data_IF_725038850269
#
_entry.id   IF_725038850269
#
_cell.length_a   1.000
_cell.length_b   1.000
_cell.length_c   1.000
_cell.angle_alpha   90.00
_cell.angle_beta   90.00
_cell.angle_gamma   90.00
#
_symmetry.space_group_name_H-M   'P 1'
#
loop_
_entity.id
_entity.type
_entity.pdbx_description
1 polymer ?
#
# COMPACT_ATOMS: atom_id res chain seq x y z
N UNK A 1 -6.85 18.12 -9.89
CA UNK A 1 -7.62 18.75 -10.24
C UNK A 1 -8.72 17.85 -10.22
N UNK A 2 -9.21 16.87 -9.94
CA UNK A 2 -9.94 16.11 -9.53
C UNK A 2 -10.04 15.66 -7.98
N UNK A 3 -8.71 15.92 -6.57
CA UNK A 3 -8.62 15.41 -5.52
C UNK A 3 -9.58 17.28 -4.70
N UNK A 4 -8.88 18.38 -5.68
CA UNK A 4 -9.35 19.80 -5.09
C UNK A 4 -10.92 19.59 -5.60
N UNK A 5 -11.25 19.55 -7.14
CA UNK A 5 -12.68 18.98 -7.16
C UNK A 5 -13.52 18.56 -5.76
N UNK A 6 -12.93 17.30 -5.25
CA UNK A 6 -13.70 16.63 -4.36
C UNK A 6 -14.08 17.44 -2.94
N UNK A 7 -12.78 18.32 -2.20
CA UNK A 7 -12.37 19.31 -1.48
C UNK A 7 -13.65 20.27 -1.48
N UNK A 8 -13.60 21.01 -2.84
CA UNK A 8 -14.77 22.15 -3.12
C UNK A 8 -16.21 20.85 -2.70
N UNK A 9 -16.36 20.12 -3.08
CA UNK A 9 -17.67 19.52 -3.04
C UNK A 9 -18.04 19.03 -1.03
N UNK A 10 -16.96 18.58 -0.58
CA UNK A 10 -17.11 18.45 0.62
C UNK A 10 -17.04 19.34 1.63
N UNK A 11 -17.01 20.56 0.71
CA UNK A 11 -16.83 21.75 1.52
C UNK A 11 -17.92 22.32 1.27
N UNK A 12 -18.79 22.65 0.00
CA UNK A 12 -20.24 22.67 0.15
C UNK A 12 -20.99 21.94 0.89
N UNK A 13 -20.94 20.62 0.89
CA UNK A 13 -21.88 20.01 2.02
C UNK A 13 -21.51 20.20 3.48
N UNK A 14 -20.39 20.54 4.10
CA UNK A 14 -20.31 21.18 5.41
C UNK A 14 -20.80 22.57 5.11
N UNK A 15 -21.33 23.31 4.36
CA UNK A 15 -21.70 24.63 4.36
C UNK A 15 -23.10 24.41 3.76
N UNK A 16 -23.71 23.33 3.15
CA UNK A 16 -25.30 23.32 3.98
C UNK A 16 -25.31 22.69 4.60
N UNK A 17 -25.07 21.52 5.59
CA UNK A 17 -25.24 21.16 6.79
C UNK A 17 -25.15 22.08 7.97
N UNK A 18 -24.27 22.98 8.02
CA UNK A 18 -24.45 24.09 9.12
C UNK A 18 -25.06 25.30 8.74
N UNK A 19 -26.15 25.18 7.21
CA UNK A 19 -26.99 26.24 7.34
C UNK A 19 -26.29 27.79 7.29
N UNK A 20 -25.21 27.51 6.57
CA UNK A 20 -24.06 28.94 6.89
C UNK A 20 -24.41 29.27 5.31
N UNK A 21 -24.80 30.56 4.96
CA UNK A 21 -24.87 31.48 3.61
C UNK A 21 -23.56 31.56 2.32
N UNK A 22 -23.33 31.10 1.55
CA UNK A 22 -23.13 31.28 0.74
C UNK A 22 -22.31 32.67 -0.36
N UNK A 23 -23.18 33.49 0.15
CA UNK A 23 -23.87 34.90 -0.62
C UNK A 23 -22.95 36.05 0.04
N UNK A 24 -21.86 35.02 1.37
CA UNK A 24 -21.27 36.70 1.67
C UNK A 24 -19.99 36.03 2.75
N UNK A 25 -19.19 36.71 3.52
CA UNK A 25 -18.11 36.61 4.29
C UNK A 25 -18.87 35.62 5.72
N UNK A 26 -17.78 34.76 5.88
CA UNK A 26 -18.16 33.65 7.01
C UNK A 26 -17.37 34.59 8.19
N UNK A 27 -17.77 34.75 9.67
CA UNK A 27 -16.85 35.06 10.35
C UNK A 27 -15.80 34.30 10.97
N UNK A 28 -14.88 34.03 11.52
CA UNK A 28 -13.66 33.12 12.01
C UNK A 28 -14.74 31.65 12.54
N UNK A 29 -15.35 32.22 13.39
CA UNK A 29 -16.24 31.02 14.25
C UNK A 29 -17.14 29.94 13.28
N UNK A 30 -17.51 30.89 11.89
CA UNK A 30 -18.43 30.38 11.10
C UNK A 30 -17.53 29.64 10.36
N UNK A 31 -16.03 29.92 9.56
CA UNK A 31 -15.39 29.22 9.03
C UNK A 31 -14.95 28.13 9.65
N UNK A 32 -14.29 28.46 10.92
CA UNK A 32 -14.28 27.64 11.47
C UNK A 32 -14.86 26.06 11.55
N UNK A 33 -16.23 26.34 12.05
CA UNK A 33 -17.22 25.33 12.17
C UNK A 33 -17.37 24.68 10.76
N UNK A 34 -17.10 25.36 9.31
CA UNK A 34 -16.86 24.30 8.36
C UNK A 34 -15.86 23.61 8.15
N UNK A 35 -15.12 24.16 8.44
CA UNK A 35 -13.68 23.70 8.24
C UNK A 35 -13.45 22.11 9.33
N UNK A 36 -14.19 22.09 10.19
CA UNK A 36 -14.17 21.15 11.12
C UNK A 36 -15.16 20.00 10.48
N UNK A 37 -16.05 20.74 10.13
CA UNK A 37 -17.51 19.65 9.26
C UNK A 37 -16.65 19.01 8.23
N UNK A 38 -15.98 19.78 7.49
CA UNK A 38 -15.16 19.30 6.52
C UNK A 38 -14.25 18.26 6.91
N UNK A 39 -13.30 18.14 7.66
CA UNK A 39 -11.93 17.56 8.15
C UNK A 39 -13.09 16.27 8.58
N UNK A 40 -14.41 16.41 9.47
CA UNK A 40 -15.04 15.20 9.93
C UNK A 40 -15.85 14.37 9.09
N UNK A 41 -16.20 15.12 7.91
CA UNK A 41 -16.59 14.05 6.55
C UNK A 41 -15.54 13.49 6.18
N UNK A 42 -14.23 13.90 6.13
CA UNK A 42 -12.90 13.52 5.47
C UNK A 42 -12.34 12.10 6.39
N UNK A 43 -11.96 12.52 7.64
CA UNK A 43 -11.39 11.88 8.82
C UNK A 43 -12.04 10.14 8.68
N UNK A 44 -13.47 10.79 8.72
CA UNK A 44 -14.52 9.20 8.96
C UNK A 44 -14.83 8.52 7.48
N UNK A 45 -14.43 8.97 6.71
CA UNK A 45 -14.43 8.28 5.24
C UNK A 45 -15.89 8.27 4.51
N UNK A 46 -16.62 9.67 4.67
CA UNK A 46 -17.91 9.52 4.32
C UNK A 46 -18.26 9.39 2.73
N UNK A 47 -18.38 9.10 2.56
CA UNK A 47 -18.79 8.87 0.91
C UNK A 47 -19.45 10.02 0.50
N UNK A 48 -19.39 10.84 -0.65
CA UNK A 48 -19.69 12.04 -1.39
C UNK A 48 -21.82 12.01 -1.16
N UNK A 49 -21.92 10.64 -1.64
CA UNK A 49 -23.69 10.31 -1.70
C UNK A 49 -24.11 10.90 -0.20
N UNK A 50 -23.56 10.77 0.59
CA UNK A 50 -23.98 10.32 2.30
C UNK A 50 -24.04 11.91 3.40
N UNK A 51 -23.11 12.98 1.63
CA UNK A 51 -22.85 14.22 2.54
C UNK A 51 -24.04 14.71 2.49
N UNK A 52 -25.11 14.91 1.95
CA UNK A 52 -26.23 15.44 1.48
C UNK A 52 -27.17 15.42 3.15
N UNK A 53 -26.75 14.19 3.79
CA UNK A 53 -28.35 14.17 4.93
C UNK A 53 -27.42 14.85 5.55
N UNK A 54 -28.86 15.31 6.97
CA UNK A 54 -29.05 15.41 8.09
C UNK A 54 -27.98 15.21 9.38
N UNK A 55 -27.51 13.66 8.69
CA UNK A 55 -26.09 12.71 9.66
C UNK A 55 -24.94 13.51 9.37
N UNK A 56 -24.95 14.65 8.70
CA UNK A 56 -23.38 15.48 8.75
C UNK A 56 -23.20 15.94 10.23
N UNK A 57 -24.12 16.92 10.42
CA UNK A 57 -23.91 17.25 12.16
C UNK A 57 -23.92 16.09 12.77
N UNK A 58 -24.42 14.55 12.91
CA UNK A 58 -24.50 14.29 14.26
C UNK A 58 -23.11 13.65 13.57
N UNK A 59 -22.45 13.08 12.41
CA UNK A 59 -21.43 12.78 12.22
C UNK A 59 -20.39 13.30 13.42
N UNK A 60 -19.97 15.17 13.20
CA UNK A 60 -19.54 16.27 13.64
C UNK A 60 -19.33 16.16 15.02
N UNK A 61 -20.58 15.25 16.00
CA UNK A 61 -20.53 15.00 17.37
C UNK A 61 -19.78 13.96 17.53
N UNK A 62 -19.95 13.13 17.05
CA UNK A 62 -19.58 11.74 17.03
C UNK A 62 -17.75 11.61 16.89
N UNK A 63 -17.27 12.18 16.11
CA UNK A 63 -16.00 12.35 16.25
C UNK A 63 -14.90 11.85 16.76
N UNK A 64 -15.21 12.41 17.81
CA UNK A 64 -13.72 11.88 18.95
C UNK A 64 -14.40 10.89 19.82
N UNK A 65 -15.20 9.99 19.87
CA UNK A 65 -15.04 8.75 20.29
C UNK A 65 -14.65 7.95 19.24
N UNK A 66 -14.83 7.94 17.69
CA UNK A 66 -14.39 7.46 16.06
C UNK A 66 -12.95 7.82 16.24
N UNK A 67 -12.30 8.91 16.89
CA UNK A 67 -11.05 9.56 16.10
C UNK A 67 -10.35 10.01 17.06
N UNK A 68 -9.46 9.32 17.87
CA UNK A 68 -9.19 9.97 19.39
C UNK A 68 -8.30 11.52 19.74
N UNK A 69 -7.69 11.40 18.49
CA UNK A 69 -6.68 12.68 17.69
C UNK A 69 -7.20 14.04 17.57
N UNK A 70 -9.02 13.80 17.70
CA UNK A 70 -9.32 15.02 16.53
C UNK A 70 -9.40 16.07 17.71
N UNK A 71 -8.86 16.66 18.67
CA UNK A 71 -8.36 17.81 18.82
C UNK A 71 -7.34 18.35 18.69
N UNK A 72 -5.93 17.54 18.12
CA UNK A 72 -4.76 17.96 17.54
C UNK A 72 -5.41 18.32 16.00
N UNK A 73 -6.23 17.59 15.24
CA UNK A 73 -6.74 18.08 14.33
C UNK A 73 -7.12 19.32 13.98
N UNK A 74 -8.33 19.85 15.12
CA UNK A 74 -8.47 20.85 15.23
C UNK A 74 -7.50 22.13 15.65
N UNK A 75 -6.59 21.68 16.14
CA UNK A 75 -5.14 22.76 16.24
C UNK A 75 -4.72 22.95 15.20
N UNK A 76 -4.41 21.81 14.25
CA UNK A 76 -3.60 22.09 13.02
C UNK A 76 -4.53 22.07 11.68
N UNK A 77 -6.24 22.47 11.69
CA UNK A 77 -6.99 22.99 10.85
C UNK A 77 -6.48 24.85 11.33
N UNK A 78 -6.68 25.18 12.52
CA UNK A 78 -6.81 26.35 13.12
C UNK A 78 -5.41 27.45 12.77
N UNK A 79 -4.59 26.07 12.63
CA UNK A 79 -2.95 27.12 12.18
C UNK A 79 -2.81 27.00 10.80
N UNK A 80 -3.31 26.45 10.29
CA UNK A 80 -3.90 26.21 7.81
C UNK A 80 -4.49 27.36 8.05
N UNK A 81 -5.12 27.52 8.47
CA UNK A 81 -6.35 28.55 8.10
C UNK A 81 -5.79 29.95 9.05
N UNK A 82 -5.59 30.45 10.00
CA UNK A 82 -4.28 31.17 10.15
C UNK A 82 -3.73 31.73 9.29
N UNK A 83 -3.03 30.56 8.71
CA UNK A 83 -1.76 30.86 7.67
C UNK A 83 -2.06 31.00 6.79
N UNK A 84 -3.06 30.93 5.73
CA UNK A 84 -3.50 30.95 4.48
C UNK A 84 -4.27 32.12 4.04
N UNK A 85 -4.76 32.63 5.24
CA UNK A 85 -5.64 33.46 5.44
C UNK A 85 -5.04 35.24 6.19
N UNK A 86 -3.89 34.61 6.42
CA UNK A 86 -2.97 35.71 7.52
C UNK A 86 -4.08 36.42 8.59
N UNK A 87 -4.76 35.94 8.95
CA UNK A 87 -5.55 36.04 10.51
C UNK A 87 -6.89 37.26 10.07
N UNK A 88 -7.40 37.21 8.54
CA UNK A 88 -8.52 37.60 8.50
C UNK A 88 -9.55 37.62 9.32
N UNK A 89 -10.05 38.39 9.65
CA UNK A 89 -11.64 37.87 10.56
C UNK A 89 -12.81 38.16 10.02
N UNK A 90 -12.95 38.08 8.27
CA UNK A 90 -13.73 37.68 7.45
C UNK A 90 -13.27 36.64 6.55
N UNK A 91 -13.54 35.61 5.92
CA UNK A 91 -13.40 34.84 5.18
C UNK A 91 -14.02 34.71 4.18
N UNK A 92 -14.14 34.54 2.64
CA UNK A 92 -14.96 34.76 1.34
C UNK A 92 -14.82 33.06 1.39
N UNK A 93 -16.00 32.28 0.86
CA UNK A 93 -15.99 31.09 -0.08
C UNK A 93 -14.58 30.56 -0.88
N UNK A 94 -13.94 31.50 -1.41
CA UNK A 94 -12.37 31.64 -1.94
C UNK A 94 -11.69 31.06 -1.09
N UNK A 95 -10.99 32.14 -0.05
CA UNK A 95 -10.44 31.87 1.22
C UNK A 95 -10.75 30.13 2.00
N UNK A 96 -11.89 30.02 1.95
CA UNK A 96 -11.71 28.62 2.27
C UNK A 96 -11.53 27.32 1.59
N UNK A 97 -11.92 27.65 -0.04
CA UNK A 97 -11.68 26.99 -1.16
C UNK A 97 -9.66 26.71 -0.70
N UNK A 98 -8.77 27.93 -0.57
CA UNK A 98 -7.72 27.78 -0.67
C UNK A 98 -7.24 27.34 0.33
N UNK A 99 -7.92 27.47 1.86
CA UNK A 99 -7.63 26.52 3.09
C UNK A 99 -7.91 25.03 3.01
N UNK A 100 -8.90 24.92 2.74
CA UNK A 100 -9.06 23.33 1.81
C UNK A 100 -8.14 22.80 1.12
N UNK A 101 -7.61 23.52 0.09
CA UNK A 101 -6.66 23.03 -0.70
C UNK A 101 -4.98 22.88 0.25
N UNK A 102 -4.93 23.56 0.94
CA UNK A 102 -3.63 23.78 1.84
C UNK A 102 -3.93 22.52 2.62
N UNK A 103 -5.06 22.50 3.55
CA UNK A 103 -5.40 21.41 4.64
C UNK A 103 -5.01 19.74 3.90
N UNK A 104 -5.62 19.67 2.76
CA UNK A 104 -5.53 18.19 1.39
C UNK A 104 -3.95 18.14 1.40
N UNK A 105 -3.10 19.17 0.93
CA UNK A 105 -1.49 19.14 0.48
C UNK A 105 -0.77 19.01 2.15
N UNK A 106 -1.45 19.12 3.03
CA UNK A 106 -0.31 19.24 4.38
C UNK A 106 -1.23 17.77 5.28
N UNK A 107 -2.04 17.44 4.59
CA UNK A 107 -2.74 16.45 5.83
C UNK A 107 -1.81 15.19 5.67
N UNK A 108 -1.68 14.84 4.79
CA UNK A 108 -0.39 13.43 5.35
C UNK A 108 0.46 13.21 5.75
N UNK A 109 1.43 14.39 5.68
CA UNK A 109 2.85 14.90 6.67
C UNK A 109 2.10 14.63 8.18
N UNK A 110 1.30 15.44 8.35
CA UNK A 110 0.62 15.86 9.64
C UNK A 110 -0.41 14.29 10.31
N UNK A 111 -0.85 13.80 9.35
CA UNK A 111 -1.16 12.62 10.14
C UNK A 111 -0.26 10.98 10.22
N UNK A 112 0.92 11.55 9.65
CA UNK A 112 2.63 11.14 9.99
C UNK A 112 2.67 11.18 11.67
N UNK A 113 2.11 11.93 12.38
CA UNK A 113 2.39 12.47 13.91
C UNK A 113 1.56 11.28 14.21
N UNK A 114 -0.04 11.04 14.05
CA UNK A 114 -0.79 10.38 14.61
C UNK A 114 -0.43 8.73 14.56
N UNK A 115 0.38 8.38 13.35
CA UNK A 115 0.95 7.04 13.23
C UNK A 115 1.84 6.85 14.27
N UNK A 116 2.53 7.82 14.72
CA UNK A 116 3.73 7.46 15.51
C UNK A 116 3.69 7.59 16.90
N UNK A 117 2.13 8.29 17.16
CA UNK A 117 2.00 8.10 18.62
C UNK A 117 1.10 6.96 18.99
N UNK A 118 0.11 5.93 17.66
CA UNK A 118 -0.12 4.81 17.64
C UNK A 118 0.51 3.76 17.92
N UNK A 119 1.53 4.09 17.22
CA UNK A 119 3.11 3.08 17.37
C UNK A 119 3.83 3.20 18.91
N UNK A 120 3.74 4.03 19.25
CA UNK A 120 4.59 4.57 20.85
C UNK A 120 3.48 3.85 21.71
N UNK A 121 2.25 3.95 21.70
CA UNK A 121 1.27 3.07 22.45
C UNK A 121 1.40 1.65 22.18
N UNK A 122 1.61 0.82 21.14
CA UNK A 122 1.60 -0.44 20.80
C UNK A 122 3.24 -0.46 21.72
N UNK A 123 4.36 0.08 21.11
CA UNK A 123 5.72 -0.18 21.75
C UNK A 123 5.83 -0.14 23.31
N UNK A 124 4.92 1.05 24.06
CA UNK A 124 5.18 0.52 25.64
C UNK A 124 5.07 -0.95 25.95
N UNK A 125 4.26 -1.74 25.41
CA UNK A 125 4.21 -3.12 25.70
C UNK A 125 4.81 -4.18 24.83
N UNK A 126 5.88 -3.87 24.53
CA UNK A 126 6.90 -4.71 23.90
C UNK A 126 7.09 -5.71 24.05
N UNK A 127 6.58 -6.69 23.69
CA UNK A 127 7.20 -8.12 24.28
C UNK A 127 8.52 -8.07 24.82
N UNK A 128 9.58 -7.88 24.28
CA UNK A 128 10.50 -7.82 24.52
C UNK A 128 11.76 -6.55 23.73
N UNK A 129 12.78 -5.71 24.25
CA UNK A 129 13.27 -4.88 23.66
C UNK A 129 14.47 -5.04 22.35
N UNK A 130 13.68 -4.00 21.44
CA UNK A 130 13.77 -4.13 20.12
C UNK A 130 13.40 -5.11 18.91
N UNK A 131 12.41 -5.66 19.50
CA UNK A 131 11.63 -7.03 18.64
C UNK A 131 10.37 -6.26 17.63
N UNK A 132 10.10 -5.09 17.79
CA UNK A 132 9.05 -4.78 17.00
C UNK A 132 7.31 -5.36 16.94
N UNK A 133 7.57 -6.08 18.09
CA UNK A 133 6.24 -7.58 18.60
C UNK A 133 5.93 -6.84 19.96
N UNK A 134 4.80 -6.83 19.62
CA UNK A 134 3.57 -7.26 21.22
C UNK A 134 3.00 -8.53 20.88
N UNK A 135 2.72 -8.84 22.04
CA UNK A 135 1.94 -10.24 21.92
C UNK A 135 0.41 -10.21 21.94
N UNK A 136 -0.45 -10.85 20.92
CA UNK A 136 -1.23 -10.45 20.53
C UNK A 136 -2.67 -10.61 22.02
N UNK A 137 -2.36 -11.02 22.82
CA UNK A 137 -3.33 -11.13 23.72
C UNK A 137 -2.75 -9.53 24.64
N UNK A 138 -1.77 -9.09 24.73
CA UNK A 138 -1.84 -7.25 25.17
C UNK A 138 -2.18 -6.54 24.12
N UNK A 139 -1.96 -6.98 23.53
CA UNK A 139 -2.56 -6.01 22.21
C UNK A 139 -4.15 -6.05 22.39
N UNK A 140 -4.97 -7.39 22.82
CA UNK A 140 -6.51 -7.42 23.20
C UNK A 140 -6.31 -6.76 24.50
N UNK A 141 -5.70 -6.87 25.30
CA UNK A 141 -5.96 -6.40 26.29
C UNK A 141 -5.84 -4.80 26.72
N UNK A 142 -5.36 -4.23 25.59
CA UNK A 142 -5.34 -2.89 25.72
C UNK A 142 -6.87 -2.17 25.34
N UNK A 143 -7.32 -3.07 24.22
CA UNK A 143 -8.81 -2.57 23.77
C UNK A 143 -9.32 -3.04 24.77
N UNK A 144 -9.64 -4.16 25.83
CA UNK A 144 -10.33 -4.67 26.53
C UNK A 144 -10.74 -4.13 27.69
N UNK A 145 -9.19 -3.61 28.57
CA UNK A 145 -8.92 -3.07 30.20
C UNK A 145 -7.97 -1.99 29.61
N UNK A 146 -7.40 -1.30 28.59
CA UNK A 146 -6.43 -0.29 28.56
C UNK A 146 -7.48 1.21 28.27
N UNK A 147 -8.18 0.86 27.20
CA UNK A 147 -9.40 1.77 27.15
C UNK A 147 -9.15 2.47 25.90
N UNK A 148 -8.55 1.62 25.09
CA UNK A 148 -7.62 1.85 23.88
C UNK A 148 -8.02 0.56 22.84
N UNK A 149 -9.72 1.02 22.93
CA UNK A 149 -10.61 0.22 21.73
C UNK A 149 -10.19 0.36 20.14
N UNK A 150 -9.46 0.63 19.66
CA UNK A 150 -9.05 0.89 18.22
C UNK A 150 -8.20 -0.48 18.01
N UNK A 151 -7.19 -0.84 19.16
CA UNK A 151 -6.44 -2.22 18.96
C UNK A 151 -6.99 -3.29 18.78
N UNK A 152 -8.20 -3.38 17.96
CA UNK A 152 -9.26 -4.45 17.71
C UNK A 152 -9.26 -5.49 16.71
N UNK A 153 -8.90 -5.15 15.39
CA UNK A 153 -8.40 -6.17 14.55
C UNK A 153 -8.48 -7.89 15.11
N UNK A 154 -8.89 -8.29 14.44
CA UNK A 154 -9.37 -10.34 14.37
C UNK A 154 -7.72 -10.53 13.83
N UNK A 155 -7.71 -11.70 14.48
CA UNK A 155 -6.51 -12.57 14.19
C UNK A 155 -6.43 -13.05 13.00
N UNK A 156 -7.60 -13.14 12.47
CA UNK A 156 -8.01 -13.49 10.84
C UNK A 156 -7.17 -12.56 9.74
N UNK A 157 -7.88 -11.04 10.69
CA UNK A 157 -7.14 -9.61 9.37
C UNK A 157 -6.09 -9.49 9.38
N UNK A 158 -5.29 -9.29 10.87
CA UNK A 158 -4.15 -9.36 11.19
C UNK A 158 -2.98 -10.00 9.93
N UNK A 159 -3.66 -11.35 10.19
CA UNK A 159 -3.12 -12.41 9.20
C UNK A 159 -3.35 -11.88 7.83
N UNK A 160 -4.20 -11.27 7.67
CA UNK A 160 -4.59 -11.20 5.81
C UNK A 160 -3.16 -10.06 5.23
N UNK A 161 -3.40 -8.87 5.90
CA UNK A 161 -2.26 -7.71 6.35
C UNK A 161 -0.73 -7.92 6.54
N UNK A 162 -0.73 -9.19 6.80
CA UNK A 162 0.91 -9.49 7.55
C UNK A 162 1.58 -8.69 8.70
N UNK A 163 0.87 -8.95 9.23
CA UNK A 163 0.74 -7.83 10.76
C UNK A 163 0.36 -9.30 12.01
N UNK A 164 0.44 -10.28 11.47
CA UNK A 164 0.40 -11.50 12.84
C UNK A 164 1.71 -12.22 12.11
N UNK A 165 2.27 -12.55 13.49
CA UNK A 165 4.07 -13.26 13.40
C UNK A 165 2.98 -14.71 14.26
N UNK A 166 2.59 -15.94 13.68
CA UNK A 166 2.51 -17.03 14.10
C UNK A 166 3.78 -18.11 14.12
N UNK A 167 5.10 -17.85 14.05
CA UNK A 167 6.32 -18.55 13.82
C UNK A 167 6.38 -19.62 15.30
N UNK A 168 5.65 -19.34 16.94
CA UNK A 168 5.02 -19.56 17.88
C UNK A 168 3.30 -19.56 17.90
N UNK A 169 2.62 -20.58 17.85
CA UNK A 169 1.36 -20.77 17.52
C UNK A 169 0.61 -20.69 19.08
N UNK A 170 1.29 -20.65 20.12
CA UNK A 170 1.12 -20.69 21.40
C UNK A 170 1.30 -18.68 21.73
N UNK A 171 2.17 -18.51 20.88
CA UNK A 171 2.21 -17.26 21.61
C UNK A 171 2.24 -16.53 19.92
N UNK A 172 0.88 -15.67 19.74
CA UNK A 172 0.57 -14.95 18.77
C UNK A 172 1.17 -13.44 18.39
N UNK A 173 2.28 -12.72 17.83
CA UNK A 173 2.73 -11.36 17.87
C UNK A 173 2.08 -10.70 17.00
N UNK A 174 1.65 -9.49 17.11
CA UNK A 174 1.70 -8.38 16.02
C UNK A 174 3.16 -7.90 15.50
N UNK A 175 3.16 -7.82 14.42
CA UNK A 175 4.35 -7.44 13.83
C UNK A 175 4.23 -5.63 13.57
N UNK A 176 4.49 -4.89 14.30
CA UNK A 176 4.05 -3.16 14.77
C UNK A 176 4.04 -2.33 13.37
N UNK A 177 5.25 -2.74 12.67
CA UNK A 177 5.15 -1.76 11.49
C UNK A 177 4.54 -2.19 10.37
N UNK A 178 4.17 -3.53 10.45
CA UNK A 178 3.13 -4.38 9.63
C UNK A 178 1.72 -3.50 9.66
N UNK A 179 1.75 -3.53 10.89
CA UNK A 179 0.12 -3.15 11.45
C UNK A 179 -0.32 -1.75 10.81
N UNK A 180 0.91 -0.73 11.47
CA UNK A 180 0.49 0.32 11.31
C UNK A 180 0.79 0.79 9.88
N UNK A 181 1.54 0.16 8.78
CA UNK A 181 0.87 0.64 7.59
C UNK A 181 0.26 -0.08 7.01
N UNK A 182 -0.61 -1.48 7.94
CA UNK A 182 -1.82 -1.81 7.41
C UNK A 182 -2.92 -0.87 7.37
N UNK A 183 -4.25 -1.15 6.09
CA UNK A 183 -5.10 -0.53 5.72
C UNK A 183 -6.32 -0.01 6.49
N UNK A 184 -6.49 -0.97 7.75
CA UNK A 184 -7.31 -0.05 8.78
C UNK A 184 -6.70 1.22 9.53
N UNK A 185 -5.52 1.49 9.31
CA UNK A 185 -4.63 3.25 9.66
C UNK A 185 -4.62 3.81 8.41
N UNK A 186 -5.35 3.65 7.76
CA UNK A 186 -5.53 4.43 6.08
C UNK A 186 -6.72 5.20 6.62
N UNK A 187 -6.81 6.63 6.57
CA UNK A 187 -8.19 7.74 6.32
C UNK A 187 -8.43 7.79 5.18
N UNK A 188 -9.48 6.63 4.26
CA UNK A 188 -10.17 6.35 3.29
C UNK A 188 -10.90 8.07 2.99
N UNK A 189 -10.01 9.40 2.26
CA UNK A 189 -10.52 10.59 2.43
C UNK A 189 -11.32 10.45 1.12
N UNK A 190 -11.15 9.64 0.44
CA UNK A 190 -12.15 9.09 -0.71
C UNK A 190 -12.20 8.13 -1.90
N UNK A 191 -13.03 7.96 -2.50
CA UNK A 191 -13.21 6.27 -3.42
C UNK A 191 -11.70 6.54 -4.25
N UNK A 192 -11.32 7.71 -4.64
CA UNK A 192 -10.14 7.80 -5.31
C UNK A 192 -8.43 7.78 -5.08
N UNK A 193 -8.25 8.20 -3.30
CA UNK A 193 -7.10 7.72 -2.42
C UNK A 193 -7.65 8.06 -1.16
N UNK A 194 -6.39 7.08 -0.39
CA UNK A 194 -6.51 7.25 0.51
C UNK A 194 -5.02 8.10 1.57
N UNK A 195 -5.38 8.26 2.67
CA UNK A 195 -3.88 8.80 3.38
C UNK A 195 -3.69 7.89 4.57
N UNK A 196 -2.36 7.54 4.49
CA UNK A 196 -2.46 6.10 4.90
C UNK A 196 -0.91 6.63 5.59
N UNK A 197 -0.04 6.03 7.09
CA UNK A 197 0.72 5.71 7.75
C UNK A 197 2.34 5.84 6.60
N UNK A 198 2.85 7.13 6.54
CA UNK A 198 4.26 7.12 6.44
C UNK A 198 5.50 5.58 6.46
N UNK A 199 5.60 5.12 5.86
CA UNK A 199 7.15 3.78 6.02
C UNK A 199 8.55 4.47 6.00
N UNK A 200 8.25 4.53 7.55
CA UNK A 200 9.95 4.60 8.23
C UNK A 200 10.77 3.91 7.59
N UNK A 201 10.65 3.01 6.99
CA UNK A 201 11.87 2.18 6.64
C UNK A 201 12.04 2.91 5.26
N UNK A 202 11.49 3.88 4.60
CA UNK A 202 11.62 3.98 3.15
C UNK A 202 12.93 5.24 3.62
N UNK A 203 13.34 6.10 4.64
CA UNK A 203 14.16 7.11 4.99
C UNK A 203 15.97 6.45 5.12
N UNK A 204 15.98 4.73 5.45
CA UNK A 204 17.28 4.12 5.54
C UNK A 204 17.02 3.66 4.39
N UNK A 205 16.54 3.19 3.52
CA UNK A 205 16.18 3.40 1.70
C UNK A 205 17.12 4.39 1.09
N UNK A 206 16.06 5.58 1.30
CA UNK A 206 17.00 7.01 0.63
C UNK A 206 18.04 7.45 0.60
N UNK A 207 18.23 7.09 1.98
CA UNK A 207 19.64 6.89 2.43
C UNK A 207 21.12 6.45 1.73
N UNK A 208 20.92 5.05 1.61
CA UNK A 208 21.58 4.13 0.90
C UNK A 208 21.51 4.27 -0.97
N UNK A 209 20.31 4.70 -1.23
CA UNK A 209 19.96 4.84 -2.41
C UNK A 209 20.94 6.46 -2.95
N UNK A 210 20.92 7.55 -2.17
CA UNK A 210 21.46 8.91 -2.16
C UNK A 210 22.81 8.44 -2.27
N UNK A 211 23.93 7.46 -1.17
CA UNK A 211 24.94 7.52 -1.33
C UNK A 211 25.74 6.42 -2.50
N UNK A 212 24.77 5.13 -2.55
CA UNK A 212 25.44 3.57 -3.76
C UNK A 212 24.92 4.58 -4.60
N UNK A 213 24.27 4.82 -5.39
CA UNK A 213 23.61 5.44 -6.29
C UNK A 213 23.72 4.06 -7.63
N UNK A 214 23.60 2.90 -7.12
CA UNK A 214 23.23 1.81 -7.23
C UNK A 214 21.78 1.07 -7.19
N UNK A 215 21.41 0.04 -7.92
CA UNK A 215 20.44 -1.01 -7.64
C UNK A 215 21.04 -2.15 -6.62
N UNK A 216 22.30 -2.38 -6.81
CA UNK A 216 23.04 -3.96 -6.05
C UNK A 216 24.22 -3.34 -5.59
N UNK A 217 24.50 -3.18 -4.39
CA UNK A 217 25.89 -2.97 -3.89
C UNK A 217 27.05 -4.23 -3.07
N UNK A 218 28.07 -3.95 -2.74
CA UNK A 218 28.87 -4.72 -1.74
C UNK A 218 28.28 -4.69 -0.27
N UNK A 219 28.67 -5.79 0.16
CA UNK A 219 28.66 -5.54 2.06
C UNK A 219 29.20 -4.70 2.67
N UNK A 220 30.45 -4.31 2.04
CA UNK A 220 31.42 -3.65 2.86
C UNK A 220 30.89 -2.24 2.33
N UNK A 221 30.28 -2.40 1.58
CA UNK A 221 29.67 -0.58 1.08
C UNK A 221 28.24 0.01 1.86
N UNK A 222 27.78 -1.22 1.96
CA UNK A 222 26.35 -1.09 2.39
C UNK A 222 26.75 -1.13 4.08
N UNK A 223 27.20 -1.47 4.78
CA UNK A 223 27.68 -1.36 6.08
C UNK A 223 28.67 0.12 6.50
N UNK A 224 29.77 0.21 5.43
CA UNK A 224 30.01 1.74 5.57
C UNK A 224 28.76 2.45 5.74
N UNK A 225 28.04 2.80 4.51
CA UNK A 225 26.71 3.93 4.66
C UNK A 225 26.25 3.83 5.58
N UNK A 226 25.42 2.73 6.02
CA UNK A 226 24.98 2.98 7.33
C UNK A 226 25.49 3.40 8.58
N UNK A 227 27.05 3.49 8.20
CA UNK A 227 27.37 3.76 9.37
C UNK A 227 26.91 3.39 11.17
N UNK A 228 26.79 2.04 11.21
CA UNK A 228 26.13 1.51 12.56
C UNK A 228 26.95 0.34 12.70
N UNK A 229 26.59 -0.07 13.83
CA UNK A 229 27.43 -1.46 14.62
C UNK A 229 25.68 -2.27 14.35
N UNK A 230 26.86 -3.28 13.15
CA UNK A 230 25.82 -4.61 13.21
C UNK A 230 26.09 -5.44 13.99
N UNK A 231 25.03 -6.45 14.51
CA UNK A 231 25.65 -7.48 14.99
C UNK A 231 26.14 -8.74 14.29
N UNK A 232 26.71 -9.47 14.48
CA UNK A 232 27.83 -10.75 13.72
C UNK A 232 26.75 -11.54 12.97
N UNK A 233 25.33 -11.65 13.80
CA UNK A 233 25.06 -12.66 12.84
C UNK A 233 24.07 -12.01 11.71
N UNK A 234 23.69 -10.25 11.32
CA UNK A 234 23.29 -9.78 10.70
C UNK A 234 24.19 -9.65 9.39
N UNK A 235 25.32 -9.46 9.84
CA UNK A 235 26.79 -9.30 8.86
C UNK A 235 26.68 -10.52 8.00
N UNK A 236 26.56 -11.68 8.95
CA UNK A 236 26.37 -12.86 8.35
C UNK A 236 25.39 -13.13 7.17
N UNK A 237 24.04 -12.46 7.75
CA UNK A 237 23.07 -13.05 6.47
C UNK A 237 22.99 -11.95 5.37
N UNK A 238 23.57 -10.48 5.86
CA UNK A 238 23.83 -9.85 4.36
C UNK A 238 24.67 -10.63 3.53
N UNK A 239 25.98 -11.10 4.10
CA UNK A 239 26.95 -12.15 3.13
C UNK A 239 26.06 -13.07 3.01
N UNK A 240 25.49 -13.50 3.30
CA UNK A 240 24.62 -14.91 2.62
C UNK A 240 23.89 -14.42 1.68
N UNK A 241 23.13 -13.42 2.00
CA UNK A 241 22.46 -12.89 0.80
C UNK A 241 23.40 -12.23 -0.23
N UNK A 242 24.55 -11.63 -0.41
CA UNK A 242 25.67 -11.63 -1.41
C UNK A 242 25.85 -12.34 -1.66
N UNK A 243 26.21 -13.50 -1.62
CA UNK A 243 26.67 -14.66 -1.91
C UNK A 243 25.79 -15.59 -2.98
N UNK A 244 24.40 -15.26 -2.37
CA UNK A 244 23.41 -15.72 -3.07
C UNK A 244 23.08 -15.16 -4.31
N UNK A 245 23.63 -13.40 -4.47
CA UNK A 245 23.39 -13.39 -5.37
C UNK A 245 25.16 -12.76 -6.81
N UNK A 246 25.97 -13.94 -6.27
CA UNK A 246 27.02 -13.46 -7.13
C UNK A 246 28.20 -12.52 -6.48
N UNK A 247 27.56 -12.33 -4.90
CA UNK A 247 28.65 -11.32 -4.13
C UNK A 247 28.50 -9.96 -4.08
N UNK A 248 27.14 -9.38 -4.76
CA UNK A 248 26.20 -8.60 -4.78
C UNK A 248 24.75 -8.41 -3.74
N UNK A 249 24.82 -7.86 -3.17
CA UNK A 249 23.45 -7.63 -2.32
C UNK A 249 22.28 -6.43 -3.61
N UNK A 250 21.49 -7.09 -3.48
CA UNK A 250 19.84 -6.50 -4.51
C UNK A 250 19.05 -5.67 -3.32
N UNK A 251 19.40 -4.20 -3.77
CA UNK A 251 18.62 -3.14 -2.78
C UNK A 251 17.77 -3.24 -2.44
N UNK A 252 16.64 -3.49 -3.43
CA UNK A 252 15.10 -3.36 -3.48
C UNK A 252 14.25 -5.07 -3.75
N UNK A 253 15.41 -6.14 -3.55
CA UNK A 253 15.32 -7.50 -3.06
C UNK A 253 14.51 -7.77 -1.76
N UNK A 254 13.55 -8.88 -1.76
CA UNK A 254 12.95 -9.42 -0.57
C UNK A 254 13.87 -9.81 0.59
N UNK A 255 15.43 -10.14 0.68
CA UNK A 255 16.40 -10.55 1.34
C UNK A 255 16.72 -9.34 1.83
N UNK A 256 17.55 -8.54 1.52
CA UNK A 256 17.92 -6.82 2.12
C UNK A 256 16.66 -6.05 2.67
N UNK A 257 15.09 -5.77 2.43
CA UNK A 257 14.07 -6.07 3.16
C UNK A 257 14.04 -6.43 4.50
N UNK A 258 14.37 -7.30 4.18
CA UNK A 258 13.75 -8.97 5.61
C UNK A 258 15.04 -8.22 6.33
N UNK A 259 16.46 -8.00 5.50
CA UNK A 259 17.69 -8.16 6.47
C UNK A 259 17.44 -6.37 7.29
N UNK A 260 16.65 -5.44 6.61
CA UNK A 260 16.46 -3.72 7.24
C UNK A 260 15.60 -4.25 8.53
N UNK A 261 14.30 -5.20 8.22
CA UNK A 261 13.33 -5.50 8.99
C UNK A 261 14.18 -5.92 10.43
N UNK A 262 15.10 -6.88 10.32
CA UNK A 262 15.74 -7.29 11.67
C UNK A 262 16.82 -6.53 12.03
N UNK A 263 17.32 -5.07 11.09
CA UNK A 263 18.30 -4.25 11.54
C UNK A 263 17.16 -3.30 12.13
N UNK A 264 15.87 -2.97 11.91
CA UNK A 264 15.48 -1.81 12.54
C UNK A 264 13.75 -2.15 12.08
N UNK A 265 13.74 -3.23 13.68
CA UNK A 265 12.37 -3.97 13.71
C UNK A 265 11.38 -2.77 14.09
N UNK A 266 11.57 -1.48 14.75
CA UNK A 266 10.63 -0.66 15.11
C UNK A 266 10.21 0.14 13.64
N UNK A 267 10.53 0.47 12.77
CA UNK A 267 10.50 1.24 11.48
C UNK A 267 9.82 0.33 10.45
N UNK A 268 11.08 -0.70 10.14
CA UNK A 268 10.86 -1.48 8.51
C UNK A 268 9.95 -2.68 9.05
N UNK A 269 8.96 -2.61 7.95
CA UNK A 269 8.19 -4.14 7.99
C UNK A 269 8.66 -5.21 6.98
N UNK A 270 8.24 -6.18 7.92
CA UNK A 270 8.97 -7.84 7.39
C UNK A 270 8.20 -8.24 6.32
N UNK A 271 8.99 -7.91 4.92
CA UNK A 271 8.39 -8.28 3.80
C UNK A 271 7.97 -9.78 3.44
N UNK A 272 6.86 -9.82 3.78
CA UNK A 272 6.19 -11.25 3.60
C UNK A 272 6.12 -11.96 1.95
N UNK A 273 6.29 -13.01 1.55
CA UNK A 273 6.41 -13.36 0.04
C UNK A 273 5.28 -12.70 -0.71
N UNK A 274 5.07 -12.59 -2.00
CA UNK A 274 4.21 -12.25 -3.01
C UNK A 274 2.95 -13.96 -2.83
N UNK A 275 1.76 -12.82 -2.50
CA UNK A 275 0.49 -13.95 -2.45
C UNK A 275 0.30 -14.77 -1.07
N UNK A 276 1.17 -14.49 -0.14
CA UNK A 276 1.05 -14.96 1.20
C UNK A 276 0.28 -14.11 1.92
N UNK A 277 0.15 -12.84 1.55
CA UNK A 277 -0.55 -11.55 2.36
C UNK A 277 -1.43 -11.15 1.33
N UNK A 278 -2.52 -10.59 1.35
CA UNK A 278 -3.01 -9.59 0.20
C UNK A 278 -3.49 -8.55 1.14
N UNK A 279 -3.28 -6.95 1.70
CA UNK A 279 -3.63 -6.25 2.38
C UNK A 279 -5.14 -5.53 1.80
N UNK A 280 -5.84 -6.09 2.43
CA UNK A 280 -7.24 -5.32 2.04
C UNK A 280 -8.14 -3.94 3.13
N UNK A 281 -8.58 -3.48 2.71
CA UNK A 281 -9.60 -2.76 3.86
C UNK A 281 -10.68 -3.31 4.62
N UNK A 282 -10.56 -3.12 6.11
CA UNK A 282 -11.46 -4.11 6.58
C UNK A 282 -12.83 -4.22 5.86
N UNK A 283 -13.36 -3.08 5.59
CA UNK A 283 -14.65 -3.78 4.93
C UNK A 283 -14.88 -4.46 3.56
N UNK A 284 -13.60 -4.55 2.45
CA UNK A 284 -13.52 -5.37 1.30
C UNK A 284 -13.56 -6.95 2.10
N UNK A 285 -12.43 -6.70 3.19
CA UNK A 285 -12.07 -8.25 3.74
C UNK A 285 -13.50 -8.93 3.91
N UNK A 286 -13.81 -8.28 5.13
CA UNK A 286 -15.66 -8.89 5.57
C UNK A 286 -16.45 -9.37 4.38
N UNK A 287 -16.64 -8.29 3.18
CA UNK A 287 -17.01 -8.53 2.12
C UNK A 287 -16.58 -9.91 1.17
N UNK A 288 -15.47 -10.04 1.14
CA UNK A 288 -14.73 -11.17 0.15
C UNK A 288 -14.36 -12.46 0.60
N UNK A 289 -14.01 -12.04 1.90
CA UNK A 289 -13.95 -13.63 3.16
C UNK A 289 -15.09 -13.78 4.12
N UNK A 290 -16.42 -12.94 4.25
CA UNK A 290 -16.75 -13.06 5.05
C UNK A 290 -16.25 -13.81 6.33
N UNK A 291 -15.40 -12.65 6.79
CA UNK A 291 -15.28 -13.27 7.95
C UNK A 291 -14.69 -11.53 8.88
N UNK A 292 -14.99 -10.99 10.22
CA UNK A 292 -14.95 -10.02 10.59
C UNK A 292 -13.73 -9.48 10.85
N UNK A 293 -13.84 -7.99 10.31
CA UNK A 293 -12.08 -7.75 10.44
C UNK A 293 -11.90 -7.00 11.62
N UNK A 294 -13.00 -6.32 13.05
CA UNK A 294 -12.99 -6.42 14.07
C UNK A 294 -12.73 -8.07 15.14
N UNK A 295 -11.98 -8.31 16.06
CA UNK A 295 -12.54 -9.70 17.23
C UNK A 295 -13.32 -9.24 17.28
N UNK A 296 -14.07 -10.57 18.00
CA UNK A 296 -15.16 -10.19 18.76
C UNK A 296 -15.22 -9.80 20.68
N UNK A 297 -15.53 -9.96 21.21
CA UNK A 297 -14.89 -9.82 22.71
C UNK A 297 -14.62 -11.74 23.40
N UNK A 298 -15.39 -12.18 22.97
CA UNK A 298 -14.80 -13.27 23.23
C UNK A 298 -13.49 -13.77 22.49
N UNK A 299 -13.52 -13.86 21.72
CA UNK A 299 -11.70 -14.00 20.66
C UNK A 299 -11.38 -13.50 21.62
N UNK A 300 -11.02 -12.02 21.83
CA UNK A 300 -10.14 -11.12 22.57
C UNK A 300 -9.75 -11.63 24.23
N UNK A 301 -11.40 -12.04 24.73
CA UNK A 301 -11.15 -12.65 25.99
C UNK A 301 -10.15 -14.18 25.96
N UNK A 302 -10.45 -15.05 24.79
CA UNK A 302 -10.00 -15.79 24.85
C UNK A 302 -8.26 -16.12 24.72
N UNK A 303 -7.69 -14.98 23.88
CA UNK A 303 -6.55 -14.78 23.86
C UNK A 303 -5.77 -14.64 25.01
N UNK A 304 -6.86 -13.65 25.83
CA UNK A 304 -6.26 -12.55 26.89
C UNK A 304 -5.89 -13.75 27.90
N UNK A 305 -7.09 -14.90 28.00
CA UNK A 305 -6.74 -15.92 29.11
C UNK A 305 -6.00 -16.92 28.64
N UNK A 306 -5.69 -17.39 28.01
CA UNK A 306 -4.82 -18.47 27.28
C UNK A 306 -3.40 -17.57 27.29
N UNK A 307 -3.08 -16.93 27.87
CA UNK A 307 -1.61 -16.29 27.76
C UNK A 307 -0.88 -16.87 28.77
N UNK A 308 -0.19 -17.30 29.17
CA UNK A 308 0.81 -18.03 29.70
C UNK A 308 1.81 -16.69 30.04
N UNK A 309 2.53 -16.35 31.17
CA UNK A 309 3.85 -16.21 30.82
C UNK A 309 5.15 -16.90 30.48
N UNK A 310 5.63 -16.60 29.27
CA UNK A 310 7.11 -17.06 28.86
C UNK A 310 8.29 -16.37 28.74
N UNK A 311 9.36 -16.97 28.90
CA UNK A 311 10.30 -16.78 28.71
C UNK A 311 10.54 -16.14 27.13
N UNK A 312 11.27 -15.02 27.01
CA UNK A 312 11.52 -14.79 25.57
C UNK A 312 12.02 -16.20 24.19
N UNK A 313 11.48 -15.90 23.33
CA UNK A 313 12.27 -16.58 22.07
C UNK A 313 13.51 -16.11 21.88
N UNK A 314 14.03 -17.36 22.01
CA UNK A 314 15.57 -17.25 21.74
C UNK A 314 15.56 -17.10 20.53
N UNK A 315 16.17 -15.84 20.17
CA UNK A 315 16.56 -15.78 18.84
C UNK A 315 18.06 -15.35 18.61
N UNK A 316 18.55 -15.59 17.30
CA UNK A 316 20.24 -15.36 16.84
C UNK A 316 20.18 -13.66 17.21
N UNK A 317 21.95 -13.76 17.43
CA UNK A 317 22.02 -12.22 18.05
C UNK A 317 21.71 -10.91 17.16
N UNK A 318 20.54 -10.21 17.65
CA UNK A 318 20.78 -9.01 16.34
C UNK A 318 19.09 -9.43 15.94
N UNK A 319 19.10 -10.59 15.49
CA UNK A 319 17.64 -10.91 14.97
C UNK A 319 16.32 -10.17 16.32
N UNK A 320 15.29 -9.42 15.52
CA UNK A 320 14.11 -9.72 16.16
C UNK A 320 13.20 -10.48 16.62
N UNK A 321 13.60 -11.91 15.23
CA UNK A 321 12.10 -12.63 15.43
C UNK A 321 12.82 -13.94 14.42
N UNK A 322 12.13 -15.19 14.58
CA UNK A 322 12.80 -16.42 14.14
C UNK A 322 12.38 -16.51 12.73
N UNK A 323 11.80 -14.96 11.88
CA UNK A 323 11.21 -15.39 10.73
C UNK A 323 12.06 -15.00 9.45
N UNK A 324 13.46 -15.65 9.73
CA UNK A 324 14.44 -15.68 8.24
C UNK A 324 13.88 -16.53 7.55
N UNK A 325 14.09 -15.85 6.13
CA UNK A 325 13.80 -17.17 4.88
C UNK A 325 14.60 -17.10 4.00
N UNK A 326 15.51 -17.38 3.09
CA UNK A 326 16.00 -17.06 2.05
C UNK A 326 15.65 -17.41 0.34
N UNK A 327 14.38 -17.24 0.62
CA UNK A 327 13.91 -17.24 -0.48
C UNK A 327 13.74 -15.49 -1.36
N UNK A 328 13.96 -15.44 -2.56
CA UNK A 328 14.46 -14.00 -3.01
C UNK A 328 12.74 -13.82 -3.74
N UNK A 329 12.55 -12.24 -3.75
CA UNK A 329 11.75 -11.57 -4.87
C UNK A 329 12.35 -10.37 -5.33
N UNK A 330 12.66 -10.70 -6.82
CA UNK A 330 13.52 -9.11 -7.03
C UNK A 330 12.56 -8.69 -7.86
N UNK A 331 12.59 -6.83 -8.02
CA UNK A 331 11.52 -6.35 -8.90
C UNK A 331 12.43 -6.26 -9.63
N UNK A 332 12.52 -7.80 -10.71
CA UNK A 332 12.54 -7.20 -11.95
C UNK A 332 11.93 -6.15 -12.85
N UNK A 333 12.70 -5.33 -13.50
CA UNK A 333 11.92 -4.24 -14.70
C UNK A 333 11.33 -5.05 -15.77
N UNK A 334 12.33 -6.13 -16.27
CA UNK A 334 11.76 -6.76 -17.61
C UNK A 334 10.68 -7.93 -17.24
N UNK A 335 10.61 -8.91 -16.00
CA UNK A 335 9.96 -9.58 -16.25
C UNK A 335 8.29 -8.57 -15.54
N UNK A 336 8.44 -7.31 -15.16
CA UNK A 336 7.14 -6.25 -14.85
C UNK A 336 6.72 -6.01 -16.15
N UNK A 337 7.90 -5.34 -16.87
CA UNK A 337 7.32 -5.41 -18.70
C UNK A 337 6.54 -6.62 -18.91
N UNK A 338 7.47 -7.42 -19.16
CA UNK A 338 6.48 -8.92 -19.76
C UNK A 338 5.30 -9.24 -19.00
N UNK A 339 4.73 -9.02 -17.66
CA UNK A 339 3.30 -9.34 -17.29
C UNK A 339 2.72 -7.99 -17.71
N UNK A 340 2.75 -6.81 -17.60
CA UNK A 340 2.14 -6.00 -18.12
C UNK A 340 2.07 -5.77 -19.52
N UNK A 341 2.53 -6.11 -20.25
CA UNK A 341 2.48 -7.01 -21.84
C UNK A 341 1.50 -8.10 -21.79
N UNK A 342 1.69 -8.83 -21.05
CA UNK A 342 0.74 -10.38 -20.72
C UNK A 342 -0.88 -9.99 -19.95
N UNK A 343 -0.69 -8.90 -19.38
CA UNK A 343 -2.24 -8.22 -18.99
C UNK A 343 -2.76 -7.38 -19.64
N UNK A 344 -2.07 -6.84 -20.56
CA UNK A 344 -2.72 -6.19 -21.20
C UNK A 344 -3.38 -6.77 -22.57
N UNK A 345 -3.02 -8.25 -22.60
CA UNK A 345 -3.86 -8.87 -23.90
C UNK A 345 -4.65 -9.36 -22.92
N UNK A 346 -5.25 -9.45 -22.02
CA UNK A 346 -6.77 -9.67 -21.68
C UNK A 346 -7.40 -8.79 -21.53
N UNK A 347 -7.27 -7.13 -21.83
CA UNK A 347 -8.07 -6.45 -22.36
C UNK A 347 -8.50 -5.97 -23.39
N UNK A 348 -8.84 -6.92 -25.00
CA UNK A 348 -9.08 -6.85 -25.95
C UNK A 348 -10.19 -7.64 -25.86
N UNK A 349 -11.62 -6.96 -25.66
CA UNK A 349 -12.76 -7.42 -26.76
C UNK A 349 -12.56 -7.24 -27.85
N UNK A 350 -11.39 -7.24 -28.59
CA UNK A 350 -11.49 -6.93 -30.50
C UNK A 350 -10.87 -8.15 -30.71
N UNK A 351 -10.57 -9.36 -30.34
CA UNK A 351 -9.58 -10.66 -30.87
C UNK A 351 -10.73 -11.68 -31.84
N UNK A 352 -11.72 -11.34 -31.62
CA UNK A 352 -12.74 -11.97 -32.62
C UNK A 352 -13.25 -11.68 -33.95
N UNK A 353 -13.07 -9.99 -33.87
CA UNK A 353 -13.46 -9.76 -35.97
C UNK A 353 -12.48 -9.58 -35.89
N UNK A 354 -10.80 -9.83 -35.71
CA UNK A 354 -9.92 -9.97 -36.85
C UNK A 354 -9.32 -11.32 -37.49
N UNK A 355 -9.92 -12.25 -36.61
CA UNK A 355 -9.50 -13.64 -36.53
C UNK A 355 -11.10 -13.84 -37.66
N UNK A 356 -12.12 -13.44 -38.02
CA UNK A 356 -13.07 -13.80 -38.60
C UNK A 356 -12.93 -13.12 -39.99
N UNK A 357 -12.46 -11.75 -40.16
CA UNK A 357 -11.87 -10.87 -41.03
C UNK A 357 -10.69 -11.35 -41.68
N UNK A 358 -9.78 -11.79 -41.08
CA UNK A 358 -8.83 -13.05 -41.96
C UNK A 358 -9.44 -13.86 -42.77
N UNK A 359 -10.33 -15.08 -41.90
CA UNK A 359 -11.00 -16.63 -42.33
C UNK A 359 -11.91 -15.97 -43.72
N UNK A 360 -12.18 -15.05 -43.55
CA UNK A 360 -13.92 -14.57 -44.62
C UNK A 360 -12.57 -14.03 -45.54
N UNK A 361 -11.24 -13.66 -45.66
CA UNK A 361 -10.52 -13.02 -46.77
C UNK A 361 -9.19 -14.27 -47.52
N UNK A 362 -9.36 -15.05 -46.87
CA UNK A 362 -8.92 -16.40 -47.27
C UNK A 362 -10.08 -17.77 -47.80
N UNK A 363 -11.31 -17.10 -47.52
CA UNK A 363 -12.30 -17.52 -48.15
C UNK A 363 -12.85 -17.14 -49.34
N UNK A 364 -12.77 -15.60 -49.26
CA UNK A 364 -12.77 -15.01 -50.93
C UNK A 364 -11.27 -15.54 -51.62
N UNK A 365 -10.36 -15.46 -51.40
CA UNK A 365 -9.16 -15.79 -52.52
C UNK A 365 -9.23 -17.63 -52.51
N UNK A 366 -9.82 -18.26 -51.79
CA UNK A 366 -10.05 -19.79 -52.32
C UNK A 366 -11.34 -19.76 -53.08
N UNK A 367 -12.04 -18.79 -53.15
CA UNK A 367 -13.33 -18.80 -54.01
C UNK A 367 -12.99 -18.10 -55.31
N UNK A 368 -12.22 -16.98 -55.46
CA UNK A 368 -10.95 -16.45 -56.94
C UNK A 368 -10.42 -17.68 -57.61
N UNK A 369 -9.31 -18.45 -56.51
CA UNK A 369 -8.55 -19.70 -57.02
C UNK A 369 -9.57 -20.62 -58.24
N UNK A 370 -10.11 -20.88 -57.03
CA UNK A 370 -11.18 -21.97 -58.11
C UNK A 370 -12.63 -21.76 -59.39
N UNK A 371 -12.39 -20.31 -59.51
CA UNK A 371 -13.13 -19.82 -60.79
C UNK A 371 -11.86 -19.40 -61.71
N UNK A 372 -11.03 -19.23 -61.19
CA UNK A 372 -9.86 -18.98 -62.10
C UNK A 372 -8.59 -20.70 -62.82
N UNK A 373 -8.95 -21.48 -61.97
CA UNK A 373 -8.60 -22.97 -62.43
C UNK A 373 -9.57 -23.77 -63.03
N UNK A 374 -10.96 -23.04 -63.12
CA UNK A 374 -12.29 -23.80 -64.06
C UNK A 374 -11.57 -23.42 -65.85
N UNK A 375 -10.95 -22.29 -65.76
CA UNK A 375 -11.07 -21.17 -67.12
C UNK A 375 -9.40 -21.85 -67.76
N UNK A 376 -8.56 -22.52 -67.28
CA UNK A 376 -7.30 -23.27 -67.78
C UNK A 376 -7.58 -25.03 -67.91
N UNK A 377 -8.83 -25.04 -69.01
CA UNK A 377 -8.45 -26.43 -69.98
C UNK A 377 -8.06 -26.32 -70.59
N UNK A 378 -6.83 -26.84 -70.84
CA UNK A 378 -5.85 -27.36 -72.39
C UNK A 378 -4.70 -26.84 -72.39
N UNK A 379 -4.07 -28.00 -72.81
CA UNK A 379 -2.44 -27.99 -72.86
C UNK A 379 -1.78 -27.56 -71.81
N UNK A 380 -0.66 -28.92 -71.37
CA UNK A 380 -0.66 -30.11 -72.38
C UNK A 380 0.57 -30.82 -71.75
N UNK A 381 0.87 -32.47 -71.36
CA UNK A 381 1.43 -32.86 -70.56
C UNK A 381 3.36 -32.29 -71.36
N UNK A 382 4.36 -32.26 -70.37
CA UNK A 382 5.39 -33.68 -70.48
C UNK A 382 6.38 -33.54 -69.96
N UNK A 383 6.75 -34.91 -69.19
CA UNK A 383 8.30 -35.07 -68.48
C UNK A 383 9.11 -34.07 -67.12
N UNK A 384 9.15 -34.92 -66.26
CA UNK A 384 10.95 -35.13 -66.04
C UNK A 384 11.89 -34.42 -65.88
N UNK A 385 12.89 -34.14 -65.74
CA UNK A 385 13.30 -34.99 -64.12
C UNK A 385 14.54 -34.02 -63.72
N UNK A 386 15.14 -33.90 -62.66
CA UNK A 386 16.83 -34.09 -62.42
C UNK A 386 17.29 -32.94 -62.42
N UNK A 387 18.00 -32.00 -61.46
CA UNK A 387 18.74 -32.69 -60.14
C UNK A 387 20.23 -32.02 -59.54
N UNK A 388 20.33 -31.49 -58.67
CA UNK A 388 21.74 -31.07 -57.69
C UNK A 388 21.29 -29.61 -57.67
N UNK A 389 22.19 -28.77 -56.59
CA UNK A 389 23.21 -29.38 -55.98
C UNK A 389 24.01 -28.46 -55.52
N UNK A 390 23.88 -27.53 -54.77
CA UNK A 390 24.89 -27.05 -53.59
C UNK A 390 25.53 -25.67 -53.73
N UNK A 391 25.39 -24.75 -53.15
CA UNK A 391 26.30 -23.80 -52.00
C UNK A 391 26.87 -22.64 -52.91
N UNK A 392 26.65 -21.82 -52.59
CA UNK A 392 27.50 -21.27 -51.84
C UNK A 392 26.95 -19.62 -51.13
N UNK A 393 27.48 -18.99 -49.69
CA UNK A 393 27.82 -17.91 -49.05
C UNK A 393 27.28 -16.69 -49.57
N UNK A 394 26.90 -16.01 -48.16
CA UNK A 394 27.48 -14.58 -48.50
C UNK A 394 25.94 -13.93 -47.10
N UNK A 395 27.31 -13.25 -46.48
CA UNK A 395 26.91 -12.72 -45.52
C UNK A 395 26.46 -11.58 -45.73
N UNK A 396 25.33 -10.90 -44.17
CA UNK A 396 25.32 -9.49 -44.03
C UNK A 396 24.19 -9.27 -42.99
N UNK A 397 24.61 -8.98 -41.74
CA UNK A 397 24.43 -7.87 -41.24
C UNK A 397 22.62 -7.08 -41.21
N UNK A 398 22.05 -7.01 -40.17
CA UNK A 398 21.82 -5.87 -39.36
C UNK A 398 20.88 -6.68 -38.18
N UNK A 399 21.33 -5.72 -37.39
CA UNK A 399 20.96 -5.68 -35.84
C UNK A 399 19.49 -4.88 -36.04
N UNK A 400 18.23 -5.30 -35.26
CA UNK A 400 17.49 -4.77 -34.39
C UNK A 400 17.39 -5.11 -32.69
#
# INVERSE_FOLDING_TARGET
>A
EMVHEEGDRRLGAALRALRVSTDGSLTLNQSTAVLEAYMASFVLGVEMEDLQSSSMLELVQEVPEQYPTWPATQDFLQEVQAEVVENSSMLSLQDLSQVVAAVDERYGRWQSHECRALKAELLQIEEHPRTGRVRLSDFYSMALKGGQWQFSESSSYLRQIGALDETDPQSLRVVVPNYILGFSNCIAASSYYMVCCINECDAHMERLETVLQADQATVEDILVTLNQTVAPSLERRLSDIADHHGGMVPLHGRLFAQWLHHLHPHECPYPHMSGTTSPLRPEVFEQEMGLPAEASEEEMIQHVEAAQWRAAPTHEEGMCSNMWSMEEELIDPAAHGLMRFLQNEHSQAFGTQRLAAALAALCLFSAFRSTLAATKGEAGRRWQSDLGGLHSDGAAVYSV
#
